data_IF_312177352415
#
_entry.id   IF_312177352415
#
_cell.length_a   1.000
_cell.length_b   1.000
_cell.length_c   1.000
_cell.angle_alpha   90.00
_cell.angle_beta   90.00
_cell.angle_gamma   90.00
#
_symmetry.space_group_name_H-M   'P 1'
#
loop_
_entity.id
_entity.type
_entity.pdbx_description
1 polymer ?
#
# COMPACT_ATOMS: atom_id res chain seq x y z
N UNK A 1 0.30 -9.75 1.54
CA UNK A 1 0.60 -8.88 2.82
C UNK A 1 2.30 -10.00 3.52
N UNK A 2 2.30 -8.25 3.46
CA UNK A 2 4.37 -8.80 3.34
C UNK A 2 5.06 -9.38 5.33
N UNK A 3 5.83 -9.74 5.16
CA UNK A 3 6.23 -10.39 6.46
C UNK A 3 7.57 -9.83 6.42
N UNK A 4 8.27 -9.05 7.16
CA UNK A 4 9.76 -8.67 7.60
C UNK A 4 10.27 -9.12 9.02
N UNK A 5 11.57 -9.57 8.82
CA UNK A 5 12.35 -10.26 10.40
C UNK A 5 13.86 -9.61 9.90
N UNK A 6 13.85 -8.40 11.36
CA UNK A 6 15.22 -7.49 11.62
C UNK A 6 15.77 -8.42 13.01
N UNK A 7 17.11 -8.74 12.44
CA UNK A 7 17.94 -9.37 14.01
C UNK A 7 18.54 -8.00 14.60
N UNK A 8 19.29 -8.30 15.85
CA UNK A 8 19.73 -7.06 16.07
C UNK A 8 20.96 -6.73 15.18
N UNK A 9 20.93 -5.10 15.77
CA UNK A 9 21.38 -3.90 14.51
C UNK A 9 20.47 -3.50 13.32
N UNK A 10 19.41 -4.21 13.26
CA UNK A 10 18.82 -3.89 11.72
C UNK A 10 17.46 -3.15 12.01
N UNK A 11 17.26 -2.22 11.00
CA UNK A 11 16.65 -0.73 11.57
C UNK A 11 16.05 -0.71 10.19
N UNK A 12 15.46 0.30 10.03
CA UNK A 12 14.73 0.24 8.92
C UNK A 12 14.62 2.44 8.90
N UNK A 13 15.07 2.66 7.67
CA UNK A 13 15.25 4.56 7.87
C UNK A 13 13.68 4.85 7.57
N UNK A 14 13.45 5.67 8.16
CA UNK A 14 12.01 6.74 7.74
C UNK A 14 11.58 6.45 6.48
N UNK A 15 10.95 6.18 6.17
CA UNK A 15 10.62 6.00 4.53
C UNK A 15 8.73 6.82 4.25
N UNK A 16 9.30 7.37 3.34
CA UNK A 16 7.96 7.94 2.98
C UNK A 16 7.55 6.82 2.09
N UNK A 17 6.54 6.66 3.14
CA UNK A 17 5.45 5.04 2.00
C UNK A 17 4.62 5.68 0.68
N UNK A 18 4.67 7.06 0.33
CA UNK A 18 3.76 7.92 -0.37
C UNK A 18 3.95 7.49 -1.75
N UNK A 19 5.08 7.43 -2.20
CA UNK A 19 5.35 7.55 -3.70
C UNK A 19 6.68 6.74 -3.94
N UNK A 20 6.79 5.15 -3.49
CA UNK A 20 7.94 4.58 -4.41
C UNK A 20 6.92 4.18 -6.08
N UNK A 21 8.01 3.97 -6.74
CA UNK A 21 7.39 3.33 -8.33
C UNK A 21 7.39 2.32 -8.05
N UNK A 22 6.63 1.44 -7.86
CA UNK A 22 5.84 0.08 -7.37
C UNK A 22 4.61 -0.04 -8.33
N UNK A 23 4.52 -0.85 -9.13
CA UNK A 23 3.49 -1.73 -10.20
C UNK A 23 2.08 -1.72 -9.07
N UNK A 24 2.15 -1.66 -8.03
CA UNK A 24 1.22 -2.04 -7.37
C UNK A 24 0.56 -0.28 -7.04
N UNK A 25 1.25 0.40 -6.99
CA UNK A 25 0.60 1.83 -6.72
C UNK A 25 0.42 2.60 -8.34
N UNK A 26 0.90 2.10 -9.46
CA UNK A 26 0.42 2.56 -11.01
C UNK A 26 -1.15 1.65 -10.75
N UNK A 27 -1.28 0.95 -10.51
CA UNK A 27 -2.92 0.26 -10.66
C UNK A 27 -3.81 0.69 -9.68
N UNK A 28 -3.40 0.45 -7.93
CA UNK A 28 -3.80 1.25 -7.09
C UNK A 28 -4.15 1.90 -6.73
N UNK A 29 -3.61 3.37 -7.61
CA UNK A 29 -3.23 4.44 -6.94
C UNK A 29 -2.63 4.36 -5.19
N UNK A 30 -2.06 5.67 -5.20
CA UNK A 30 -1.28 5.64 -3.93
C UNK A 30 -1.87 5.18 -2.52
N UNK A 31 -0.89 5.15 -1.64
CA UNK A 31 -1.70 4.27 -0.43
C UNK A 31 -2.11 4.61 0.56
N UNK A 32 -3.55 4.21 0.64
CA UNK A 32 -4.60 5.71 1.65
C UNK A 32 -4.14 5.33 3.32
N UNK A 33 -3.33 4.05 3.18
CA UNK A 33 -3.14 3.77 4.62
C UNK A 33 -2.35 2.54 4.86
N UNK A 34 -1.68 2.14 5.77
CA UNK A 34 -0.89 0.58 5.99
C UNK A 34 -0.97 0.62 7.38
N UNK A 35 -1.06 -0.88 7.68
CA UNK A 35 -1.22 -1.16 8.97
C UNK A 35 0.04 -2.44 9.38
N UNK A 36 0.92 -1.98 10.27
CA UNK A 36 1.76 -2.54 10.90
C UNK A 36 1.08 -3.37 12.06
N UNK A 37 1.59 -4.90 11.68
CA UNK A 37 0.85 -5.98 12.79
C UNK A 37 2.31 -6.37 13.53
N UNK A 38 2.46 -6.26 14.54
CA UNK A 38 3.31 -6.79 15.25
C UNK A 38 3.56 -8.08 15.60
N UNK A 39 4.53 -9.03 15.42
CA UNK A 39 4.37 -10.20 15.57
C UNK A 39 5.14 -10.87 16.45
N UNK A 40 6.12 -10.31 17.34
CA UNK A 40 6.84 -10.18 18.11
C UNK A 40 6.89 -9.36 18.98
N UNK A 41 7.30 -9.77 20.36
CA UNK A 41 7.93 -8.60 21.17
C UNK A 41 9.51 -8.27 21.00
N UNK A 42 9.79 -6.86 21.50
CA UNK A 42 10.88 -6.58 21.09
C UNK A 42 11.92 -6.25 22.42
N UNK A 43 12.56 -6.55 22.62
CA UNK A 43 13.60 -6.46 24.18
C UNK A 43 14.11 -5.01 24.85
N UNK A 44 14.74 -4.45 23.48
CA UNK A 44 15.58 -3.44 23.31
C UNK A 44 15.26 -2.74 21.80
N UNK A 45 15.11 -1.04 21.50
CA UNK A 45 15.17 -1.08 20.14
C UNK A 45 13.58 -1.23 19.59
N UNK A 46 13.77 -1.00 17.92
CA UNK A 46 12.83 -1.78 17.39
C UNK A 46 11.71 -0.99 17.15
N UNK A 47 11.43 0.56 18.02
CA UNK A 47 10.27 0.99 18.05
C UNK A 47 9.89 1.84 15.97
N UNK A 48 8.41 2.12 16.18
CA UNK A 48 8.02 2.86 15.09
C UNK A 48 8.51 4.41 15.47
N UNK A 49 8.27 4.74 14.52
CA UNK A 49 8.70 6.51 15.32
C UNK A 49 8.27 7.54 14.07
N UNK A 50 7.70 8.64 14.35
CA UNK A 50 7.09 9.55 13.59
C UNK A 50 7.52 11.33 13.99
N UNK A 51 8.87 11.22 13.09
CA UNK A 51 9.44 12.20 13.37
C UNK A 51 8.77 13.81 13.20
N UNK A 52 7.66 13.71 12.73
CA UNK A 52 7.15 14.87 11.93
C UNK A 52 5.43 14.56 13.25
N UNK A 53 5.62 13.81 13.95
CA UNK A 53 4.27 13.97 14.78
C UNK A 53 4.61 15.00 15.63
N UNK A 54 2.93 16.09 15.73
CA UNK A 54 2.57 17.37 16.84
C UNK A 54 2.88 16.85 18.40
N UNK A 55 2.54 15.28 18.37
CA UNK A 55 2.48 14.76 19.82
C UNK A 55 3.62 14.26 20.23
N UNK A 56 4.87 15.08 20.08
CA UNK A 56 6.26 14.69 20.96
C UNK A 56 6.26 14.45 21.89
N UNK A 57 5.28 15.04 22.67
CA UNK A 57 5.56 15.07 24.33
C UNK A 57 4.92 14.65 24.79
N UNK A 58 3.74 13.56 24.39
CA UNK A 58 2.86 12.95 25.07
C UNK A 58 3.51 11.26 25.88
N UNK A 59 4.42 11.01 25.42
CA UNK A 59 5.53 9.99 25.57
C UNK A 59 5.49 10.42 27.18
N UNK A 60 5.95 11.62 27.73
CA UNK A 60 6.33 11.95 28.97
C UNK A 60 5.71 11.50 30.29
N UNK A 61 4.74 10.71 30.24
CA UNK A 61 4.07 10.32 31.66
C UNK A 61 4.35 8.63 32.54
N UNK A 62 4.54 7.68 31.18
CA UNK A 62 4.54 6.59 32.11
C UNK A 62 5.70 5.19 31.18
N UNK A 63 6.21 5.84 30.35
CA UNK A 63 6.91 4.86 29.49
C UNK A 63 8.48 4.74 28.97
N UNK A 64 9.22 6.46 29.75
CA UNK A 64 10.33 6.20 29.08
C UNK A 64 11.49 6.04 29.16
N UNK A 65 11.49 4.61 30.44
CA UNK A 65 13.22 3.97 30.75
C UNK A 65 13.40 2.78 29.88
N UNK A 66 12.39 2.65 29.11
CA UNK A 66 13.02 1.48 28.41
C UNK A 66 13.26 1.73 26.48
N UNK A 67 13.25 3.02 25.98
CA UNK A 67 12.66 3.56 24.58
C UNK A 67 14.75 3.79 24.40
N UNK A 68 14.69 3.63 23.39
CA UNK A 68 16.18 3.46 22.12
C UNK A 68 16.51 4.61 21.94
N UNK A 69 17.70 5.94 22.17
CA UNK A 69 17.75 7.06 21.23
C UNK A 69 16.98 7.45 20.37
N UNK A 70 17.31 6.47 19.41
CA UNK A 70 16.40 6.55 18.17
C UNK A 70 14.69 7.22 18.39
N UNK A 71 14.27 6.28 19.58
CA UNK A 71 12.92 6.77 19.85
C UNK A 71 12.26 8.42 20.20
N UNK A 72 13.53 8.75 20.85
CA UNK A 72 13.61 10.75 21.13
C UNK A 72 13.55 11.38 19.94
N UNK A 73 13.53 10.85 18.55
CA UNK A 73 13.34 11.78 17.47
C UNK A 73 12.02 12.01 17.21
N UNK A 74 11.05 11.40 17.94
CA UNK A 74 9.72 12.10 17.58
C UNK A 74 8.57 11.36 18.38
N UNK A 75 7.59 10.81 18.50
CA UNK A 75 6.57 10.18 18.97
C UNK A 75 7.09 9.10 18.34
N UNK A 76 6.92 7.64 19.21
CA UNK A 76 7.53 6.31 19.32
C UNK A 76 6.49 5.69 19.88
N UNK A 77 6.18 4.33 19.09
CA UNK A 77 5.35 3.54 19.57
C UNK A 77 6.27 2.05 19.35
N UNK A 78 6.47 1.63 20.81
CA UNK A 78 7.02 0.04 21.06
C UNK A 78 6.36 -0.96 20.26
N UNK A 79 7.00 -1.90 20.25
CA UNK A 79 7.00 -3.35 19.55
C UNK A 79 6.33 -4.27 20.21
N UNK A 80 5.17 -4.46 20.58
CA UNK A 80 4.27 -5.29 21.68
C UNK A 80 3.41 -6.24 20.75
N UNK A 81 3.89 -7.80 20.99
CA UNK A 81 3.03 -8.57 20.09
C UNK A 81 1.93 -8.48 20.10
N UNK A 82 1.24 -9.10 19.19
CA UNK A 82 -0.22 -8.99 18.57
C UNK A 82 -0.93 -7.29 18.60
N UNK A 83 -0.04 -6.60 18.94
CA UNK A 83 -0.64 -5.22 18.44
C UNK A 83 -0.77 -4.99 16.83
N UNK A 84 -1.58 -3.90 16.70
CA UNK A 84 -1.27 -2.83 15.51
C UNK A 84 -1.23 -1.35 15.40
N UNK A 85 -0.55 -1.25 14.53
CA UNK A 85 -0.61 0.09 14.17
C UNK A 85 -1.51 0.35 12.84
N UNK A 86 -2.69 1.67 12.92
CA UNK A 86 -2.72 1.54 11.93
C UNK A 86 -2.46 3.20 11.38
N UNK A 87 -2.39 3.58 9.81
CA UNK A 87 -1.58 4.76 9.65
C UNK A 87 -2.00 5.08 8.69
N UNK A 88 -3.11 6.20 8.75
CA UNK A 88 -3.00 6.87 7.44
C UNK A 88 -2.45 8.32 6.61
N UNK A 89 -1.75 7.57 5.30
CA UNK A 89 -0.63 8.17 4.58
C UNK A 89 -1.18 9.57 4.18
N UNK A 90 -2.63 10.10 4.04
CA UNK A 90 -3.25 10.68 3.34
C UNK A 90 -4.62 11.09 3.91
N UNK A 91 -4.62 12.50 3.63
CA UNK A 91 -5.76 13.59 4.33
C UNK A 91 -7.25 12.68 3.60
N UNK A 92 -8.21 12.98 4.27
CA UNK A 92 -9.28 12.70 3.62
C UNK A 92 -9.70 13.69 2.06
N UNK A 93 -9.08 14.57 1.74
CA UNK A 93 -8.65 15.53 0.63
C UNK A 93 -7.88 14.54 -0.31
N UNK A 94 -7.28 13.84 -0.03
CA UNK A 94 -6.06 13.05 -0.78
C UNK A 94 -4.94 13.70 -0.39
N UNK A 95 -4.59 14.38 -0.17
CA UNK A 95 -3.36 15.02 -0.14
C UNK A 95 -2.58 14.12 1.31
N UNK A 96 -1.19 14.50 0.89
CA UNK A 96 -0.41 13.41 1.32
C UNK A 96 0.05 13.81 2.96
N UNK A 97 -0.01 12.79 4.02
CA UNK A 97 0.05 13.01 5.18
C UNK A 97 1.35 13.43 5.56
N UNK A 98 1.86 14.33 5.71
CA UNK A 98 3.41 14.60 6.08
C UNK A 98 3.71 14.39 7.47
N UNK A 99 2.40 14.17 8.49
CA UNK A 99 2.67 13.61 10.03
C UNK A 99 2.75 12.08 10.06
N UNK A 100 2.50 11.29 9.44
CA UNK A 100 2.46 10.11 9.01
C UNK A 100 3.47 9.73 8.44
N UNK A 101 4.71 10.01 8.29
CA UNK A 101 6.08 10.48 8.25
C UNK A 101 7.05 9.17 9.17
N UNK A 102 7.11 7.69 8.84
CA UNK A 102 7.83 7.07 10.04
C UNK A 102 8.63 6.18 9.70
N UNK A 103 9.06 6.07 10.77
CA UNK A 103 10.28 4.81 10.62
C UNK A 103 10.03 3.78 11.37
N UNK A 104 11.49 2.75 11.44
CA UNK A 104 11.81 1.67 12.00
C UNK A 104 13.28 1.90 12.74
N UNK A 105 13.36 2.34 14.12
CA UNK A 105 14.11 2.24 15.09
C UNK A 105 15.37 0.46 14.77
N UNK A 106 16.88 0.74 14.90
CA UNK A 106 16.93 -0.49 15.06
C UNK A 106 16.86 -1.09 16.21
N UNK A 107 16.78 -2.84 15.68
CA UNK A 107 16.52 -3.82 17.14
C UNK A 107 17.90 -3.70 17.90
N UNK A 108 18.17 -3.26 19.15
CA UNK A 108 19.01 -3.17 20.13
C UNK A 108 19.78 -4.72 20.84
N UNK A 109 18.13 -5.23 20.72
CA UNK A 109 18.04 -6.44 21.79
C UNK A 109 16.63 -7.42 21.33
N UNK A 110 17.00 -9.18 21.02
CA UNK A 110 15.67 -9.84 20.66
C UNK A 110 15.88 -9.50 18.86
N UNK A 111 14.71 -9.87 19.14
CA UNK A 111 14.18 -10.17 17.32
C UNK A 111 12.90 -9.13 17.32
N UNK A 112 12.60 -8.35 15.96
CA UNK A 112 11.46 -7.83 15.09
C UNK A 112 11.28 -8.75 14.68
N UNK A 113 9.45 -9.38 14.45
CA UNK A 113 8.89 -9.79 13.58
C UNK A 113 7.47 -8.95 12.97
N UNK A 114 7.24 -8.48 11.67
CA UNK A 114 6.32 -8.08 11.95
C UNK A 114 5.64 -8.13 10.28
N UNK A 115 3.93 -7.74 10.19
CA UNK A 115 3.80 -7.89 8.87
C UNK A 115 3.01 -6.70 8.46
N UNK A 116 3.48 -6.38 7.75
CA UNK A 116 2.72 -4.94 6.60
C UNK A 116 1.21 -5.23 5.43
N UNK A 117 0.14 -4.56 5.63
CA UNK A 117 -0.65 -4.24 5.05
C UNK A 117 -0.65 -3.16 4.65
N UNK A 118 -0.70 -2.32 3.08
CA UNK A 118 -0.82 -1.83 2.94
C UNK A 118 -2.64 -1.61 1.75
N UNK A 119 -2.90 -0.46 1.78
CA UNK A 119 -4.34 -0.21 1.51
C UNK A 119 -4.23 1.24 0.50
N UNK A 120 -4.61 0.17 -0.75
CA UNK A 120 -4.72 1.56 -1.85
C UNK A 120 -6.13 2.19 -1.66
N UNK A 121 -6.03 3.24 -2.65
CA UNK A 121 -7.01 4.42 -3.00
C UNK A 121 -8.62 3.58 -3.66
N UNK A 122 -7.45 2.56 -4.60
CA UNK A 122 -8.46 1.39 -5.20
C UNK A 122 -7.69 0.18 -5.18
N UNK A 123 -8.98 -0.83 -5.88
CA UNK A 123 -9.08 -2.15 -5.75
C UNK A 123 -7.72 -2.48 -6.95
N UNK A 124 -6.94 -3.22 -6.27
CA UNK A 124 -5.58 -3.72 -7.50
C UNK A 124 -6.25 -4.98 -7.72
N UNK A 125 -7.10 -4.98 -8.92
CA UNK A 125 -7.28 -5.93 -9.46
C UNK A 125 -6.37 -7.12 -10.37
N UNK A 126 -5.78 -7.86 -9.25
CA UNK A 126 -4.64 -9.16 -10.17
C UNK A 126 -5.02 -9.35 -11.55
N UNK A 127 -6.39 -9.83 -12.03
CA UNK A 127 -6.35 -10.47 -13.28
C UNK A 127 -6.15 -9.17 -14.32
N UNK A 128 -5.96 -7.78 -14.15
CA UNK A 128 -5.63 -6.64 -14.90
C UNK A 128 -3.93 -6.36 -14.98
N UNK A 129 -3.26 -7.37 -13.94
CA UNK A 129 -1.99 -7.28 -13.87
C UNK A 129 -1.72 -8.25 -15.09
N UNK A 130 -2.07 -9.75 -15.56
CA UNK A 130 -1.94 -10.69 -16.24
C UNK A 130 -2.47 -10.52 -17.56
N UNK A 131 -3.14 -9.11 -17.93
CA UNK A 131 -3.56 -8.92 -18.75
C UNK A 131 -2.23 -8.38 -19.78
N UNK A 132 -1.32 -7.98 -19.22
CA UNK A 132 -0.26 -7.06 -19.91
C UNK A 132 0.78 -7.88 -20.24
N UNK A 133 0.71 -9.54 -19.87
CA UNK A 133 1.71 -10.79 -20.46
C UNK A 133 0.74 -10.99 -20.78
N UNK A 134 0.36 -10.99 -22.81
CA UNK A 134 -0.45 -11.80 -23.30
C UNK A 134 -0.89 -13.16 -23.47
N UNK A 135 -1.92 -13.33 -23.74
CA UNK A 135 -2.85 -14.84 -23.67
C UNK A 135 -4.34 -13.83 -24.36
N UNK A 136 -4.59 -13.65 -25.88
CA UNK A 136 -5.54 -13.69 -27.00
C UNK A 136 -6.31 -12.53 -26.48
N UNK A 137 -6.46 -11.78 -27.02
CA UNK A 137 -7.64 -10.65 -28.02
C UNK A 137 -9.00 -11.75 -28.26
N UNK A 138 -9.76 -11.72 -27.37
CA UNK A 138 -11.12 -12.26 -27.88
C UNK A 138 -12.47 -11.57 -27.41
N UNK A 139 -13.19 -12.03 -28.27
CA UNK A 139 -14.73 -11.15 -28.24
C UNK A 139 -15.21 -12.15 -26.92
N UNK A 140 -16.27 -11.84 -26.20
CA UNK A 140 -16.57 -12.23 -24.65
C UNK A 140 -18.12 -12.51 -24.96
N UNK A 141 -18.92 -11.89 -26.50
CA UNK A 141 -20.38 -12.05 -26.48
C UNK A 141 -20.51 -12.89 -28.11
N UNK A 142 -21.10 -13.89 -28.04
CA UNK A 142 -21.03 -13.87 -30.08
C UNK A 142 -21.72 -13.08 -31.17
N UNK A 143 -22.24 -11.63 -30.18
CA UNK A 143 -23.38 -11.02 -31.06
C UNK A 143 -22.02 -10.13 -31.33
N UNK A 144 -20.67 -9.51 -30.89
CA UNK A 144 -20.07 -8.76 -31.33
C UNK A 144 -19.76 -8.39 -32.44
N UNK A 145 -19.55 -9.49 -33.44
CA UNK A 145 -19.25 -8.93 -34.80
C UNK A 145 -20.34 -8.20 -35.14
N UNK A 146 -21.67 -8.42 -35.15
CA UNK A 146 -22.70 -8.00 -35.48
C UNK A 146 -22.94 -6.66 -34.78
N UNK A 147 -22.69 -6.42 -33.64
CA UNK A 147 -22.69 -4.97 -33.05
C UNK A 147 -21.29 -3.98 -33.66
N UNK A 148 -19.96 -5.01 -33.92
CA UNK A 148 -19.36 -3.80 -34.56
C UNK A 148 -19.69 -3.96 -36.36
N UNK A 149 -20.59 -4.14 -37.02
CA UNK A 149 -21.11 -3.81 -38.18
C UNK A 149 -22.09 -3.17 -38.27
N UNK A 150 -23.10 -3.14 -37.14
CA UNK A 150 -23.96 -2.26 -36.84
C UNK A 150 -23.43 -0.43 -36.33
N UNK A 151 -22.19 -0.45 -36.15
CA UNK A 151 -21.62 0.68 -35.91
C UNK A 151 -21.12 1.03 -33.91
N UNK A 152 -21.89 -0.25 -33.39
CA UNK A 152 -21.91 -0.24 -32.00
C UNK A 152 -20.27 0.55 -31.11
N UNK A 153 -19.16 0.06 -31.86
CA UNK A 153 -17.72 0.45 -31.51
C UNK A 153 -17.89 1.80 -30.85
N UNK A 154 -18.23 2.68 -31.82
CA UNK A 154 -18.57 4.08 -31.23
C UNK A 154 -19.99 4.73 -30.93
N UNK A 155 -20.85 3.78 -30.93
CA UNK A 155 -22.08 4.43 -30.04
C UNK A 155 -21.91 3.72 -28.73
N UNK A 156 -21.70 2.32 -28.73
CA UNK A 156 -21.90 1.86 -27.05
C UNK A 156 -19.91 1.59 -26.74
N UNK A 157 -18.97 2.80 -26.85
CA UNK A 157 -17.86 2.55 -27.05
C UNK A 157 -17.52 2.08 -25.69
N UNK A 158 -18.15 2.23 -24.75
CA UNK A 158 -17.65 1.47 -23.06
C UNK A 158 -17.93 0.10 -23.08
N UNK A 159 -19.18 -0.52 -23.49
CA UNK A 159 -18.96 -2.12 -23.51
C UNK A 159 -18.40 -2.57 -24.41
N UNK A 160 -18.40 -2.18 -26.10
CA UNK A 160 -17.63 -2.55 -26.86
C UNK A 160 -15.48 -2.32 -27.08
N UNK A 161 -15.40 -0.86 -26.35
CA UNK A 161 -13.72 -1.42 -26.29
C UNK A 161 -13.47 -0.82 -25.00
N UNK A 162 -13.84 -0.53 -24.11
CA UNK A 162 -13.81 -0.98 -22.53
C UNK A 162 -13.85 0.47 -22.48
N UNK A 163 -13.22 0.62 -20.88
CA UNK A 163 -12.69 2.00 -20.12
C UNK A 163 -11.31 2.08 -19.18
N UNK A 164 -10.88 2.58 -19.26
CA UNK A 164 -9.79 2.46 -17.86
C UNK A 164 -9.49 0.70 -17.08
N UNK A 165 -10.75 1.24 -16.66
CA UNK A 165 -11.36 0.37 -15.22
C UNK A 165 -12.01 -1.12 -15.71
N UNK A 166 -12.26 -1.30 -17.48
CA UNK A 166 -13.16 -2.46 -17.80
C UNK A 166 -12.59 -2.63 -19.47
N UNK A 167 -12.71 -3.78 -19.21
CA UNK A 167 -11.36 -4.50 -20.53
C UNK A 167 -12.42 -3.94 -21.31
N UNK A 168 -13.49 -4.42 -21.53
CA UNK A 168 -14.20 -4.00 -22.93
C UNK A 168 -14.74 -5.80 -23.87
N UNK A 169 -16.13 -6.12 -24.03
CA UNK A 169 -16.12 -7.12 -24.17
C UNK A 169 -16.39 -7.38 -25.85
N UNK A 170 -15.73 -6.73 -26.67
CA UNK A 170 -16.03 -6.81 -27.99
C UNK A 170 -15.03 -6.41 -28.94
N UNK A 171 -13.73 -6.39 -28.17
CA UNK A 171 -12.42 -5.33 -28.28
C UNK A 171 -12.00 -6.29 -29.62
N UNK A 172 -11.97 -7.19 -29.78
CA UNK A 172 -11.55 -8.10 -30.96
C UNK A 172 -12.88 -7.64 -32.21
N UNK A 173 -13.26 -7.72 -32.03
CA UNK A 173 -14.97 -7.33 -33.17
C UNK A 173 -14.80 -5.78 -33.88
N UNK A 174 -13.89 -4.93 -32.60
CA UNK A 174 -13.88 -3.34 -33.34
C UNK A 174 -12.17 -3.33 -33.08
N UNK A 175 -11.58 -4.30 -33.47
CA UNK A 175 -10.03 -3.83 -34.13
C UNK A 175 -8.96 -3.24 -33.32
N UNK A 176 -9.48 -2.82 -32.16
CA UNK A 176 -8.95 -2.17 -31.04
C UNK A 176 -8.03 -3.44 -29.70
N UNK A 177 -7.62 -4.61 -30.48
CA UNK A 177 -6.75 -5.08 -30.57
C UNK A 177 -5.53 -5.43 -31.94
#
# INVERSE_FOLDING_TARGET
MQIFHYRTNEGSEPLYHGNQDNLENVIGGPRIATILIFLSNVSQGGEIIFPMSKIKDSNSKNGKEMMSECASSGFAVKHVKSNALLIFNLHPNVTVDVSSLHGGCSVLEGEKWSAIKWIHVRAIDHKKLFSYSAEECTDEDDNCRQWAAMGECQKNSVYMLGTPDYYGSCRKSCGVC
#
